data_IF_591581605125
#
_entry.id   IF_591581605125
#
_cell.length_a   1.000
_cell.length_b   1.000
_cell.length_c   1.000
_cell.angle_alpha   90.00
_cell.angle_beta   90.00
_cell.angle_gamma   90.00
#
_symmetry.space_group_name_H-M   'P 1'
#
loop_
_entity.id
_entity.type
_entity.pdbx_description
1 polymer ?
#
# COMPACT_ATOMS: atom_id res chain seq x y z
N UNK A 1 -9.84 2.21 14.57
CA UNK A 1 -9.12 1.44 13.79
C UNK A 1 -8.37 0.92 13.94
N UNK A 2 -7.49 -0.49 14.13
CA UNK A 2 -6.50 -1.15 14.41
C UNK A 2 -6.41 -2.19 12.73
N UNK A 3 -5.37 -2.52 12.35
CA UNK A 3 -5.58 -3.50 11.02
C UNK A 3 -6.10 -4.89 11.68
N UNK A 4 -7.08 -4.70 10.44
CA UNK A 4 -7.97 -5.89 10.14
C UNK A 4 -9.01 -5.68 11.16
N UNK A 5 -9.66 -4.61 11.64
CA UNK A 5 -11.02 -4.15 12.06
C UNK A 5 -11.92 -3.56 10.62
N UNK A 6 -13.19 -3.93 10.56
CA UNK A 6 -14.01 -3.44 9.87
C UNK A 6 -14.93 -2.87 10.18
N UNK A 7 -15.64 -1.74 9.31
CA UNK A 7 -16.47 -1.11 9.62
C UNK A 7 -17.79 -1.24 8.79
N UNK A 8 -19.13 -1.85 8.87
CA UNK A 8 -20.15 -1.77 8.00
C UNK A 8 -20.83 -1.22 7.77
N UNK A 9 -21.70 -0.06 6.70
CA UNK A 9 -22.27 0.68 6.17
C UNK A 9 -23.06 0.46 5.57
N UNK A 10 -24.55 0.31 6.03
CA UNK A 10 -25.65 0.31 4.87
C UNK A 10 -26.41 1.20 4.30
N UNK A 11 -26.07 1.23 3.35
CA UNK A 11 -26.85 2.92 2.39
C UNK A 11 -27.95 2.91 2.81
N UNK A 12 -29.19 4.03 3.43
CA UNK A 12 -29.81 4.35 4.02
C UNK A 12 -30.80 4.16 2.59
N UNK A 13 -32.45 3.40 2.33
CA UNK A 13 -33.34 2.83 1.51
C UNK A 13 -32.57 2.08 0.31
N UNK A 14 -31.46 1.09 0.83
CA UNK A 14 -30.87 0.48 -0.23
C UNK A 14 -30.77 -1.23 0.20
N UNK A 15 -30.19 -1.99 -0.25
CA UNK A 15 -29.88 -3.53 -0.01
C UNK A 15 -28.32 -3.68 -0.08
N UNK A 16 -27.77 -2.61 -0.13
CA UNK A 16 -26.30 -2.70 -0.53
C UNK A 16 -25.84 -2.09 1.00
N UNK A 17 -24.72 -3.16 1.33
CA UNK A 17 -23.86 -2.77 2.44
C UNK A 17 -21.94 -2.72 1.84
N UNK A 18 -21.54 -1.63 2.45
CA UNK A 18 -20.55 -1.41 2.16
C UNK A 18 -19.52 -1.73 3.51
N UNK A 19 -18.25 -2.61 3.23
CA UNK A 19 -17.42 -3.15 4.43
C UNK A 19 -16.47 -2.30 3.78
N UNK A 20 -15.72 -1.72 4.93
CA UNK A 20 -14.67 -0.66 4.94
C UNK A 20 -13.46 -1.50 6.08
N UNK A 21 -13.08 -2.25 5.31
CA UNK A 21 -11.73 -3.04 6.35
C UNK A 21 -10.17 -2.47 6.19
N UNK A 22 -10.12 -1.69 7.38
CA UNK A 22 -8.45 -1.49 7.88
C UNK A 22 -7.36 -2.21 7.88
N UNK A 23 -6.20 -2.07 6.98
CA UNK A 23 -5.81 -3.24 6.11
C UNK A 23 -4.07 -2.49 6.35
N UNK A 24 -2.88 -3.58 6.57
CA UNK A 24 -1.72 -3.10 7.08
C UNK A 24 -1.31 -2.67 5.53
N UNK A 25 -0.34 -1.11 5.97
CA UNK A 25 0.30 -1.18 5.06
C UNK A 25 2.21 -0.53 5.73
N UNK A 26 3.42 -0.17 5.21
CA UNK A 26 4.66 0.18 5.21
C UNK A 26 4.72 1.66 5.86
N UNK A 27 4.76 2.69 6.78
CA UNK A 27 4.74 3.33 6.90
C UNK A 27 4.76 4.40 8.27
N UNK A 28 5.46 5.56 8.24
CA UNK A 28 5.30 6.12 9.59
C UNK A 28 4.85 7.63 9.53
N UNK A 29 4.13 7.40 11.15
CA UNK A 29 3.31 8.81 11.64
C UNK A 29 3.94 10.14 12.38
N UNK A 30 3.87 10.88 12.10
CA UNK A 30 4.13 11.86 12.81
C UNK A 30 3.74 13.44 12.55
N UNK A 31 3.48 14.27 13.44
CA UNK A 31 3.06 15.65 13.25
C UNK A 31 3.84 16.97 13.94
N UNK A 32 4.18 16.28 14.63
CA UNK A 32 4.97 17.28 15.55
C UNK A 32 6.54 16.57 16.46
N UNK A 33 7.20 16.79 17.00
CA UNK A 33 8.78 16.58 17.63
C UNK A 33 8.81 14.65 18.28
N UNK A 34 7.56 15.08 18.97
CA UNK A 34 7.53 13.68 19.78
C UNK A 34 6.66 12.85 19.40
N UNK A 35 5.64 13.12 18.36
CA UNK A 35 4.29 12.21 18.36
C UNK A 35 4.35 10.84 17.45
N UNK A 36 5.96 11.02 16.58
CA UNK A 36 6.55 10.01 15.61
C UNK A 36 6.08 8.30 16.40
N UNK A 37 5.23 7.71 15.05
CA UNK A 37 4.43 6.48 15.67
C UNK A 37 3.42 6.16 16.62
N UNK A 38 3.18 7.51 17.25
CA UNK A 38 1.49 7.85 17.66
C UNK A 38 0.73 7.15 17.38
N UNK A 39 0.44 7.02 15.86
CA UNK A 39 -1.03 7.21 15.30
C UNK A 39 -0.81 5.72 14.05
N UNK A 40 -1.63 4.85 14.22
CA UNK A 40 -1.34 3.74 12.69
C UNK A 40 -1.51 4.08 11.72
N UNK A 41 -0.98 3.98 10.20
CA UNK A 41 -0.98 4.00 9.29
C UNK A 41 -1.49 2.70 8.70
N UNK A 42 -2.48 2.99 7.47
CA UNK A 42 -3.12 1.83 7.26
C UNK A 42 -3.66 1.97 5.81
N UNK A 43 -3.78 0.73 5.15
CA UNK A 43 -4.38 0.69 3.80
C UNK A 43 -5.74 0.67 3.56
N UNK A 44 -6.38 0.75 3.08
CA UNK A 44 -8.24 0.31 2.91
C UNK A 44 -8.52 -0.43 1.92
N UNK A 45 -9.05 -1.55 2.36
CA UNK A 45 -10.50 -2.22 1.28
C UNK A 45 -11.29 -2.12 1.39
N UNK A 46 -12.22 -2.15 0.38
CA UNK A 46 -13.48 -1.67 0.56
C UNK A 46 -14.46 -2.31 -0.39
N UNK A 47 -15.14 -3.36 0.43
CA UNK A 47 -15.99 -4.48 -0.34
C UNK A 47 -17.10 -3.64 0.08
N UNK A 48 -18.02 -3.95 -1.50
CA UNK A 48 -19.40 -4.22 -1.50
C UNK A 48 -20.02 -5.34 -1.75
N UNK A 49 -21.34 -5.39 -1.12
CA UNK A 49 -22.14 -6.60 -1.04
C UNK A 49 -23.53 -5.94 -1.38
N UNK A 50 -24.12 -6.72 -2.07
CA UNK A 50 -25.99 -6.97 -1.95
C UNK A 50 -26.09 -8.24 -0.81
N UNK A 51 -27.13 -8.26 0.57
CA UNK A 51 -26.84 -9.01 1.75
C UNK A 51 -27.36 -9.97 0.90
N UNK A 52 -26.12 -11.06 1.54
CA UNK A 52 -26.51 -12.27 1.48
C UNK A 52 -25.63 -13.07 2.10
N UNK A 53 -25.63 -14.13 2.62
CA UNK A 53 -24.23 -14.62 4.00
C UNK A 53 -22.87 -15.51 3.87
N UNK A 54 -21.72 -15.37 4.35
CA UNK A 54 -21.22 -16.09 5.46
C UNK A 54 -20.02 -16.34 5.08
N UNK A 55 -18.87 -15.51 6.05
CA UNK A 55 -17.52 -16.44 6.67
C UNK A 55 -16.43 -16.58 5.62
N UNK A 56 -15.48 -16.19 6.03
CA UNK A 56 -13.96 -17.07 6.51
C UNK A 56 -12.70 -15.73 7.13
N UNK A 57 -11.23 -16.63 7.39
CA UNK A 57 -10.42 -15.49 8.07
C UNK A 57 -8.65 -17.07 7.64
N UNK A 58 -7.62 -17.09 8.76
CA UNK A 58 -7.13 -15.42 8.24
C UNK A 58 -5.56 -15.76 8.84
N UNK A 59 -4.40 -15.17 8.73
CA UNK A 59 -3.13 -14.92 9.27
C UNK A 59 -2.16 -14.40 8.42
N UNK A 60 -0.91 -13.97 9.07
CA UNK A 60 0.16 -13.31 8.52
C UNK A 60 2.04 -13.60 8.53
N UNK A 61 2.49 -12.78 8.11
CA UNK A 61 4.02 -13.19 8.16
C UNK A 61 4.73 -11.63 7.71
N UNK A 62 5.97 -10.93 8.22
CA UNK A 62 6.18 -9.35 7.93
C UNK A 62 8.15 -9.86 7.41
N UNK A 63 8.69 -9.07 6.88
CA UNK A 63 10.15 -8.96 6.95
C UNK A 63 10.18 -7.29 6.67
N UNK A 64 11.05 -6.91 7.54
CA UNK A 64 11.87 -5.75 7.28
C UNK A 64 13.49 -5.79 6.61
N UNK A 65 13.37 -5.48 5.61
CA UNK A 65 15.11 -4.86 4.88
C UNK A 65 16.06 -3.44 5.37
N UNK A 66 17.32 -3.50 5.83
CA UNK A 66 17.98 -2.10 6.03
C UNK A 66 18.72 -2.37 5.48
N UNK A 67 19.34 -1.58 4.41
CA UNK A 67 20.26 -1.16 3.59
C UNK A 67 21.60 -1.26 3.80
N UNK A 68 22.99 -2.11 3.55
CA UNK A 68 24.28 -1.42 4.02
C UNK A 68 24.57 -0.22 3.07
N UNK A 69 26.06 0.76 3.68
CA UNK A 69 26.82 1.49 2.59
C UNK A 69 26.84 1.33 1.62
N UNK A 70 27.59 -0.02 1.31
CA UNK A 70 28.03 -0.07 0.11
C UNK A 70 26.72 -0.46 -0.76
N UNK A 71 25.68 -1.02 -0.40
CA UNK A 71 24.60 -1.23 -1.14
C UNK A 71 24.00 -0.23 -1.55
N UNK A 72 23.92 1.14 -0.69
CA UNK A 72 23.41 2.38 -1.34
C UNK A 72 23.94 3.13 -3.10
N UNK A 73 25.18 2.58 -3.69
CA UNK A 73 25.45 2.74 -4.64
C UNK A 73 25.19 1.90 -5.59
N UNK A 74 24.14 0.72 -5.28
CA UNK A 74 24.03 -0.33 -6.60
C UNK A 74 22.42 0.27 -6.66
N UNK A 75 22.23 0.96 -8.20
CA UNK A 75 21.25 1.18 -8.75
C UNK A 75 20.20 -0.43 -8.93
N UNK A 76 21.04 -1.28 -9.74
CA UNK A 76 19.81 -2.24 -9.87
C UNK A 76 19.52 -3.44 -8.66
N UNK A 77 20.32 -3.18 -7.04
CA UNK A 77 19.82 -3.58 -5.87
C UNK A 77 18.84 -2.86 -5.33
N UNK A 78 19.58 -1.26 -5.38
CA UNK A 78 18.35 -0.55 -4.65
C UNK A 78 16.90 -0.32 -5.55
N UNK A 79 16.14 -1.03 -6.80
CA UNK A 79 15.46 -1.21 -7.38
C UNK A 79 14.47 -2.63 -7.14
N UNK A 80 15.14 -3.45 -6.76
CA UNK A 80 15.52 -4.67 -6.10
C UNK A 80 15.07 -4.98 -5.25
N UNK A 81 14.95 -4.53 -3.94
CA UNK A 81 14.60 -4.40 -2.78
C UNK A 81 13.32 -4.83 -2.22
N UNK A 82 13.13 -5.58 -1.31
CA UNK A 82 12.10 -7.00 -0.56
C UNK A 82 11.01 -6.06 -0.71
N UNK A 83 9.98 -5.77 -1.31
CA UNK A 83 8.70 -5.28 -0.69
C UNK A 83 7.65 -5.53 0.59
N UNK A 84 6.85 -5.27 0.95
CA UNK A 84 6.50 -5.36 2.12
C UNK A 84 5.06 -6.52 1.77
N UNK A 85 5.67 -7.97 2.25
CA UNK A 85 4.78 -9.05 2.22
C UNK A 85 3.44 -8.65 2.39
N UNK A 86 2.60 -7.76 3.28
CA UNK A 86 1.99 -7.92 3.17
C UNK A 86 0.41 -7.75 2.29
N UNK A 87 1.29 -7.10 1.62
CA UNK A 87 0.14 -6.81 0.20
C UNK A 87 -0.21 -8.48 -0.52
N UNK A 88 0.71 -9.11 -0.69
CA UNK A 88 0.76 -10.66 -1.50
C UNK A 88 -0.07 -11.55 -0.44
N UNK A 89 0.54 -11.89 0.77
CA UNK A 89 0.28 -12.62 2.00
C UNK A 89 -0.75 -12.20 2.46
N UNK A 90 -1.23 -10.93 3.12
CA UNK A 90 -1.91 -11.09 3.44
C UNK A 90 -3.20 -10.37 3.19
N UNK A 91 -3.08 -9.06 1.96
CA UNK A 91 -4.40 -8.16 1.81
C UNK A 91 -4.57 -9.11 0.27
N UNK A 92 -3.94 -9.80 -0.32
CA UNK A 92 -4.22 -10.39 -1.97
C UNK A 92 -4.70 -11.78 -1.51
N UNK A 93 -4.74 -12.89 0.05
CA UNK A 93 -4.45 -13.57 -0.24
C UNK A 93 -5.93 -13.53 0.48
N UNK A 94 -5.74 -13.13 1.26
CA UNK A 94 -7.73 -12.94 2.34
C UNK A 94 -8.48 -12.11 1.80
N UNK A 95 -8.05 -10.93 0.93
CA UNK A 95 -9.32 -9.92 0.21
C UNK A 95 -9.36 -9.80 -1.36
N UNK A 96 -8.30 -9.89 -2.10
CA UNK A 96 -7.98 -10.12 -3.34
C UNK A 96 -8.89 -11.58 -3.87
N UNK A 97 -8.87 -11.06 -5.38
CA UNK A 97 -9.28 -9.97 -6.48
C UNK A 97 -9.86 -8.67 -6.02
N UNK A 98 -9.12 -7.82 -6.39
CA UNK A 98 -9.77 -6.32 -6.58
C UNK A 98 -10.16 -5.77 -7.58
N UNK A 99 -11.36 -5.45 -7.99
CA UNK A 99 -11.51 -4.63 -9.17
C UNK A 99 -10.70 -3.69 -9.39
N UNK A 100 -10.41 -3.01 -8.41
CA UNK A 100 -9.60 -1.69 -8.96
C UNK A 100 -8.72 -0.74 -7.63
N UNK A 101 -7.75 -0.94 -7.72
CA UNK A 101 -6.93 -0.65 -6.93
C UNK A 101 -6.20 0.90 -6.58
N UNK A 102 -5.82 2.00 -5.98
CA UNK A 102 -5.18 2.62 -6.13
C UNK A 102 -3.65 3.16 -5.29
N UNK A 103 -2.47 2.90 -6.44
CA UNK A 103 -1.11 2.95 -5.68
C UNK A 103 -0.59 3.75 -5.95
N UNK A 104 0.67 4.27 -4.73
CA UNK A 104 1.58 5.23 -4.78
C UNK A 104 2.82 4.97 -5.84
N UNK A 105 3.17 5.92 -6.68
CA UNK A 105 3.94 5.86 -7.96
C UNK A 105 5.29 6.75 -7.67
N UNK A 106 4.75 7.85 -6.74
CA UNK A 106 5.63 9.21 -6.49
C UNK A 106 6.31 8.99 -5.17
N UNK A 107 7.13 9.82 -4.82
CA UNK A 107 8.13 10.22 -3.08
C UNK A 107 9.13 8.44 -3.08
N UNK A 108 9.43 8.11 -4.15
CA UNK A 108 10.58 6.74 -4.04
C UNK A 108 12.43 7.23 -4.41
N UNK A 109 12.66 8.55 -4.21
CA UNK A 109 13.83 8.75 -4.66
C UNK A 109 14.27 9.41 -3.17
N UNK A 110 15.57 9.27 -2.44
CA UNK A 110 16.98 8.47 -2.90
C UNK A 110 16.24 7.30 -2.56
N UNK A 111 15.89 5.85 -3.08
CA UNK A 111 15.71 4.26 -3.06
C UNK A 111 16.24 4.16 -1.37
N UNK A 112 17.41 3.89 -0.99
CA UNK A 112 17.81 3.47 -0.04
C UNK A 112 17.52 4.35 1.04
N UNK A 113 16.78 5.47 1.27
CA UNK A 113 16.24 5.91 2.39
C UNK A 113 14.51 5.96 2.33
N UNK A 114 13.99 5.76 0.95
CA UNK A 114 12.57 6.27 0.74
C UNK A 114 11.87 5.05 0.39
N UNK A 115 13.05 3.66 0.01
CA UNK A 115 11.89 2.14 -0.26
C UNK A 115 11.03 1.64 0.99
N UNK A 116 11.64 1.87 2.17
CA UNK A 116 10.89 1.40 3.39
C UNK A 116 9.46 1.76 3.54
N UNK A 117 9.23 3.04 3.05
CA UNK A 117 8.08 4.33 3.54
C UNK A 117 7.39 4.50 1.76
N UNK A 118 8.25 4.23 0.65
CA UNK A 118 7.42 4.43 -0.76
C UNK A 118 7.61 3.79 -1.68
N UNK A 119 6.44 3.51 -2.78
CA UNK A 119 6.80 2.52 -3.39
C UNK A 119 7.48 3.24 -4.03
N UNK A 120 8.10 2.82 -5.53
CA UNK A 120 8.44 2.99 -6.87
C UNK A 120 7.30 2.81 -7.50
N UNK A 121 7.63 2.67 -9.18
CA UNK A 121 6.97 2.58 -10.28
C UNK A 121 6.42 0.98 -10.10
N UNK A 122 7.71 0.40 -9.78
CA UNK A 122 8.34 -1.02 -10.36
C UNK A 122 7.74 -1.81 -9.20
N UNK A 123 7.66 -1.12 -7.84
CA UNK A 123 7.07 -1.59 -7.01
C UNK A 123 5.53 -1.46 -6.33
N UNK A 124 4.88 -0.41 -7.69
CA UNK A 124 3.84 -0.54 -7.75
C UNK A 124 3.06 -1.35 -8.35
N UNK A 125 3.41 -1.35 -9.40
CA UNK A 125 3.07 -2.64 -10.67
C UNK A 125 3.30 -4.21 -9.58
N UNK A 126 4.12 -4.45 -9.07
CA UNK A 126 4.36 -5.86 -8.20
C UNK A 126 3.41 -5.71 -7.09
N UNK A 127 2.56 -4.29 -6.57
CA UNK A 127 1.66 -4.62 -5.54
C UNK A 127 0.65 -4.87 -6.39
N UNK A 128 0.39 -4.39 -8.02
CA UNK A 128 -0.76 -4.48 -8.10
C UNK A 128 -1.03 -5.88 -8.43
N UNK A 129 -0.11 -6.51 -8.73
CA UNK A 129 -0.10 -8.18 -9.02
C UNK A 129 -0.31 -8.86 -7.17
N UNK A 130 0.49 -8.55 -6.42
CA UNK A 130 -0.13 -9.01 -5.33
C UNK A 130 -1.41 -9.37 -5.23
N UNK A 131 -2.10 -7.75 -4.89
CA UNK A 131 -3.58 -7.58 -4.34
C UNK A 131 -4.32 -8.23 -6.04
N UNK A 132 -3.94 -8.93 -6.53
CA UNK A 132 -4.40 -9.12 -7.85
C UNK A 132 -5.23 -8.50 -8.08
N UNK A 133 -5.07 -7.12 -8.53
CA UNK A 133 -6.01 -6.14 -8.47
C UNK A 133 -6.11 -6.37 -10.30
N UNK A 134 -7.27 -6.24 -10.41
CA UNK A 134 -8.05 -6.19 -12.11
C UNK A 134 -7.54 -4.79 -12.76
N UNK A 135 -7.80 -3.67 -12.36
CA UNK A 135 -6.84 -1.86 -12.93
C UNK A 135 -6.28 -1.33 -11.81
N UNK A 136 -5.22 -0.74 -11.89
CA UNK A 136 -4.78 0.22 -11.11
C UNK A 136 -4.90 1.11 -11.37
N UNK A 137 -4.67 2.94 -10.63
CA UNK A 137 -4.96 4.08 -10.85
C UNK A 137 -3.28 4.43 -10.08
N UNK A 138 -2.59 5.03 -10.89
CA UNK A 138 -1.32 5.66 -10.22
C UNK A 138 -1.68 6.77 -9.55
N UNK A 139 -1.21 7.52 -8.24
CA UNK A 139 -1.58 8.13 -7.03
C UNK A 139 -0.25 8.89 -6.34
N UNK A 140 -0.17 9.64 -5.42
CA UNK A 140 0.73 10.38 -5.04
C UNK A 140 1.94 10.77 -6.17
N UNK A 141 1.90 11.29 -7.04
CA UNK A 141 2.88 11.59 -8.18
C UNK A 141 1.79 13.29 -8.44
N UNK A 142 3.66 14.11 -9.25
CA UNK A 142 2.69 15.12 -10.09
C UNK A 142 2.07 16.13 -9.94
N UNK A 143 1.82 16.26 -8.25
CA UNK A 143 1.32 16.93 -7.38
C UNK A 143 1.96 18.23 -6.08
N UNK A 144 2.61 17.39 -5.48
CA UNK A 144 4.19 17.90 -5.34
C UNK A 144 5.24 17.31 -5.06
N UNK A 145 6.27 18.51 -4.57
CA UNK A 145 7.49 18.13 -4.45
C UNK A 145 7.93 17.38 -3.16
N UNK A 146 8.13 16.09 -2.93
CA UNK A 146 8.35 15.69 -2.04
C UNK A 146 9.63 14.87 -1.21
N UNK A 147 9.98 14.69 -2.54
CA UNK A 147 11.28 14.03 -2.58
C UNK A 147 12.25 14.26 -3.94
N UNK A 148 13.56 13.62 -4.82
CA UNK A 148 14.43 14.51 -5.41
C UNK A 148 14.14 13.19 -6.60
N UNK A 149 12.86 12.77 -7.09
CA UNK A 149 12.80 12.73 -8.60
C UNK A 149 11.98 13.47 -9.60
N UNK A 150 12.58 13.17 -10.62
CA UNK A 150 11.95 14.41 -12.00
C UNK A 150 9.95 14.58 -11.37
N UNK A 151 9.38 15.04 -11.24
CA UNK A 151 8.08 15.45 -11.21
C UNK A 151 6.92 14.23 -11.87
N UNK A 152 7.88 14.14 -13.37
CA UNK A 152 6.68 13.79 -14.38
C UNK A 152 7.95 12.14 -15.07
N UNK A 153 8.42 12.13 -14.11
CA UNK A 153 9.28 10.69 -14.45
C UNK A 153 8.21 9.51 -13.96
N UNK A 154 8.12 9.84 -12.68
CA UNK A 154 6.88 8.28 -12.17
C UNK A 154 6.00 7.46 -13.53
N UNK A 155 4.73 8.61 -13.98
CA UNK A 155 4.25 8.09 -15.23
C UNK A 155 4.87 7.43 -16.32
N UNK A 156 6.33 7.74 -16.82
CA UNK A 156 7.31 7.49 -17.81
C UNK A 156 8.03 5.89 -17.75
N UNK A 157 7.91 5.26 -16.20
CA UNK A 157 8.29 4.01 -15.92
C UNK A 157 7.03 2.87 -15.57
N UNK A 158 5.84 3.10 -16.39
CA UNK A 158 5.04 2.29 -16.36
C UNK A 158 4.45 2.03 -17.50
#
# INVERSE_FOLDING_TARGET
MDWWDDRQLTLPNSTRSLKITCTPCQHFTGRSVTDRFKTLWASWAVEAFDVVEGSLTCRSKICPITATSEQMHDEEYLQNLERCPAFEVEIGQKLGPFDLSLISIGAYTPRWFMSPIHCSPEDAVRVHEDVKSRQSIGMHWGTWVLTTEEVMEPPRLL
#
